data_IF_031177628027
#
_entry.id   IF_031177628027
#
_cell.length_a   1.000
_cell.length_b   1.000
_cell.length_c   1.000
_cell.angle_alpha   90.00
_cell.angle_beta   90.00
_cell.angle_gamma   90.00
#
_symmetry.space_group_name_H-M   'P 1'
#
loop_
_entity.id
_entity.type
_entity.pdbx_description
1 polymer ?
#
# COMPACT_ATOMS: atom_id res chain seq x y z
N UNK A 1 -16.70 16.49 15.72
CA UNK A 1 -16.03 15.64 15.25
C UNK A 1 -16.71 16.33 13.57
N UNK A 2 -15.21 16.54 13.12
CA UNK A 2 -15.65 17.26 11.69
C UNK A 2 -15.45 16.38 10.49
N UNK A 3 -16.10 15.44 10.56
CA UNK A 3 -16.45 14.63 9.48
C UNK A 3 -15.93 13.81 8.60
N UNK A 4 -16.48 13.63 7.34
CA UNK A 4 -15.35 13.53 6.65
C UNK A 4 -14.18 13.79 5.96
N UNK A 5 -14.19 15.31 6.22
CA UNK A 5 -13.30 16.72 5.84
C UNK A 5 -12.42 16.27 6.75
N UNK A 6 -12.88 15.98 7.87
CA UNK A 6 -11.37 15.99 8.53
C UNK A 6 -10.60 14.73 8.67
N UNK A 7 -11.27 13.47 8.86
CA UNK A 7 -10.44 12.42 8.68
C UNK A 7 -9.78 12.18 6.98
N UNK A 8 -10.26 12.78 5.83
CA UNK A 8 -9.66 12.98 5.04
C UNK A 8 -8.14 13.61 5.11
N UNK A 9 -7.87 14.64 5.81
CA UNK A 9 -7.08 15.27 6.19
C UNK A 9 -5.86 14.34 7.51
N UNK A 10 -6.61 13.56 7.96
CA UNK A 10 -5.89 12.86 8.91
C UNK A 10 -5.36 11.57 8.03
N UNK A 11 -5.93 11.15 7.23
CA UNK A 11 -5.20 10.01 6.47
C UNK A 11 -4.30 10.46 5.52
N UNK A 12 -3.67 12.05 4.99
CA UNK A 12 -2.64 12.37 4.66
C UNK A 12 -1.42 12.53 5.51
N UNK A 13 -2.16 13.17 6.72
CA UNK A 13 -0.84 13.60 7.84
C UNK A 13 -0.55 11.64 8.10
N UNK A 14 -1.57 10.55 8.18
CA UNK A 14 -0.49 9.25 8.87
C UNK A 14 -0.36 8.67 8.08
N UNK A 15 -0.75 8.93 7.01
CA UNK A 15 0.38 8.44 5.54
C UNK A 15 1.54 8.77 5.45
N UNK A 16 2.34 9.90 6.14
CA UNK A 16 3.57 10.25 6.66
C UNK A 16 4.49 9.72 7.33
N UNK A 17 4.04 7.96 8.41
CA UNK A 17 4.18 7.08 9.04
C UNK A 17 4.36 5.68 8.11
N UNK A 18 4.10 5.77 6.89
CA UNK A 18 4.23 4.55 6.20
C UNK A 18 5.49 4.05 6.39
N UNK A 19 5.42 2.62 6.09
CA UNK A 19 6.82 2.26 5.65
C UNK A 19 6.98 2.44 4.12
N UNK A 20 8.11 2.55 3.61
CA UNK A 20 8.59 2.71 2.37
C UNK A 20 10.08 1.54 2.17
N UNK A 21 9.87 0.50 1.04
CA UNK A 21 10.65 -0.08 0.95
C UNK A 21 10.45 -0.73 -0.63
N UNK A 22 10.39 -1.96 -1.06
CA UNK A 22 10.19 -2.76 -2.23
C UNK A 22 8.53 -2.18 -2.76
N UNK A 23 7.93 -0.96 -2.09
CA UNK A 23 6.34 -1.17 -2.49
C UNK A 23 6.37 0.04 -1.22
N UNK A 24 5.49 0.60 -1.18
CA UNK A 24 4.30 1.37 -0.24
C UNK A 24 3.31 0.63 0.38
N UNK A 25 3.87 0.64 2.35
CA UNK A 25 3.20 -0.17 2.97
C UNK A 25 1.89 0.38 3.79
N UNK A 26 1.20 -0.28 4.51
CA UNK A 26 0.23 0.64 5.31
C UNK A 26 0.29 1.29 6.02
N UNK A 27 -0.31 2.22 6.95
CA UNK A 27 -0.31 2.76 7.88
C UNK A 27 -0.26 2.02 8.48
N UNK A 28 0.85 2.62 9.57
CA UNK A 28 1.11 1.60 10.78
C UNK A 28 -0.29 1.50 11.88
N UNK A 29 -0.45 0.64 12.86
CA UNK A 29 -1.65 0.24 13.75
C UNK A 29 -1.05 1.66 14.81
N UNK A 30 -0.08 1.51 15.25
CA UNK A 30 1.00 2.50 15.99
C UNK A 30 0.12 3.80 16.18
N UNK A 31 0.27 4.21 14.61
CA UNK A 31 0.28 5.45 14.59
C UNK A 31 -1.82 6.00 14.55
N UNK A 32 -2.45 5.00 13.96
CA UNK A 32 -3.86 5.40 14.11
C UNK A 32 -4.07 5.16 15.80
N UNK A 33 -3.35 4.39 16.37
CA UNK A 33 -3.93 4.06 18.46
C UNK A 33 -3.67 5.69 18.82
N UNK A 34 -2.26 5.84 18.31
CA UNK A 34 -2.07 7.35 19.20
C UNK A 34 -2.99 8.42 18.57
N UNK A 35 -3.33 8.35 17.01
CA UNK A 35 -4.19 9.19 16.61
C UNK A 35 -5.65 9.69 17.31
N UNK A 36 -6.25 8.36 17.62
CA UNK A 36 -7.37 8.03 18.44
C UNK A 36 -7.22 8.32 19.87
N UNK A 37 -6.35 8.58 20.55
CA UNK A 37 -6.15 8.29 21.70
C UNK A 37 -6.64 9.25 22.98
N UNK A 38 -7.99 8.96 23.37
CA UNK A 38 -8.90 9.39 24.27
C UNK A 38 -10.00 9.80 23.68
N UNK A 39 -10.52 9.15 22.38
CA UNK A 39 -11.68 8.96 21.72
C UNK A 39 -12.89 8.10 22.39
N UNK A 40 -13.99 7.91 22.34
CA UNK A 40 -14.53 6.96 22.42
C UNK A 40 -14.58 5.67 21.83
N UNK A 41 -14.85 4.52 22.14
CA UNK A 41 -14.25 3.22 21.54
C UNK A 41 -14.71 3.16 20.13
N UNK A 42 -16.64 3.86 20.11
CA UNK A 42 -17.61 3.72 18.90
C UNK A 42 -16.44 4.56 17.90
N UNK A 43 -16.14 6.23 18.04
CA UNK A 43 -15.41 6.94 17.27
C UNK A 43 -14.28 6.38 16.87
N UNK A 44 -13.10 5.50 17.72
CA UNK A 44 -11.55 4.94 17.60
C UNK A 44 -12.39 3.94 16.21
N UNK A 45 -13.33 3.54 16.28
CA UNK A 45 -13.73 1.78 15.37
C UNK A 45 -14.08 2.74 14.45
N UNK A 46 -14.57 3.61 14.29
CA UNK A 46 -15.38 4.07 12.97
C UNK A 46 -14.24 4.69 12.17
N UNK A 47 -13.70 5.30 13.02
CA UNK A 47 -12.47 6.19 12.30
C UNK A 47 -11.32 4.83 11.65
N UNK A 48 -11.07 4.12 12.78
CA UNK A 48 -9.91 3.11 11.91
C UNK A 48 -10.66 2.38 10.75
N UNK A 49 -12.10 2.18 10.33
CA UNK A 49 -12.58 1.38 9.41
C UNK A 49 -12.63 2.28 8.11
N UNK A 50 -13.12 3.63 8.44
CA UNK A 50 -12.64 4.01 7.18
C UNK A 50 -11.22 4.56 6.59
N UNK A 51 -10.29 4.64 7.86
CA UNK A 51 -8.75 4.98 7.27
C UNK A 51 -8.37 3.79 6.94
N UNK A 52 -8.66 2.30 7.34
CA UNK A 52 -8.53 1.01 6.46
C UNK A 52 -9.15 0.74 5.43
N UNK A 53 -10.16 1.85 4.89
CA UNK A 53 -10.60 1.22 3.38
C UNK A 53 -10.20 2.63 2.93
N UNK A 54 -9.54 3.64 3.30
CA UNK A 54 -9.04 4.39 2.07
C UNK A 54 -7.49 4.10 2.32
N UNK A 55 -6.87 2.97 2.86
CA UNK A 55 -5.59 3.35 2.88
C UNK A 55 -5.69 1.49 1.96
N UNK A 56 -6.58 0.74 1.82
CA UNK A 56 -6.58 -0.18 0.87
C UNK A 56 -6.42 0.04 -0.52
N UNK A 57 -7.58 1.20 -0.73
CA UNK A 57 -7.68 1.99 -2.26
C UNK A 57 -6.43 2.44 -2.49
N UNK A 58 -5.53 3.53 -1.52
CA UNK A 58 -4.36 3.98 -1.78
C UNK A 58 -3.43 3.21 -1.91
N UNK A 59 -2.86 1.52 -1.25
CA UNK A 59 -2.42 0.85 -1.41
C UNK A 59 -2.46 -0.09 -2.83
N UNK A 60 -3.47 -0.05 -3.52
CA UNK A 60 -3.75 -1.12 -4.58
C UNK A 60 -3.39 -0.04 -5.75
N UNK A 61 -3.54 1.48 -5.67
CA UNK A 61 -2.62 2.20 -6.43
C UNK A 61 -1.82 2.44 -6.69
N UNK A 62 -1.49 2.23 -5.18
CA UNK A 62 0.49 3.12 -5.34
C UNK A 62 1.60 2.08 -5.54
N UNK A 63 1.24 0.62 -5.26
CA UNK A 63 1.40 -0.52 -5.66
C UNK A 63 1.33 -0.97 -6.97
N UNK A 64 0.66 -0.56 -8.23
CA UNK A 64 -0.04 -1.05 -9.10
C UNK A 64 1.26 -0.14 -10.35
N UNK A 65 2.69 -0.95 -10.22
CA UNK A 65 3.73 -0.52 -11.35
C UNK A 65 3.19 -1.02 -12.90
N UNK A 66 3.13 -0.16 -13.46
CA UNK A 66 3.09 -0.70 -15.03
C UNK A 66 4.37 -1.44 -15.12
N UNK A 67 4.35 -2.67 -16.33
CA UNK A 67 4.76 -3.72 -16.13
C UNK A 67 4.58 -5.04 -15.39
N UNK A 68 3.54 -5.66 -15.75
CA UNK A 68 3.50 -7.12 -16.13
C UNK A 68 4.54 -7.58 -17.10
N UNK A 69 5.93 -7.56 -17.31
CA UNK A 69 6.08 -8.22 -18.71
C UNK A 69 5.09 -9.66 -18.28
N UNK A 70 4.46 -9.40 -19.31
CA UNK A 70 3.57 -11.22 -19.60
C UNK A 70 5.01 -12.38 -19.33
N UNK A 71 3.88 -13.20 -18.93
CA UNK A 71 4.72 -14.01 -18.66
C UNK A 71 4.95 -14.84 -20.29
N UNK A 72 5.89 -14.58 -20.92
CA UNK A 72 6.69 -15.63 -21.67
C UNK A 72 6.95 -16.79 -20.96
N UNK A 73 6.56 -18.37 -21.36
CA UNK A 73 6.72 -19.31 -20.07
C UNK A 73 8.20 -19.43 -20.01
N UNK A 74 8.76 -19.69 -18.82
CA UNK A 74 9.91 -19.39 -18.28
C UNK A 74 10.61 -20.46 -18.71
N UNK A 75 10.59 -21.66 -19.47
CA UNK A 75 11.41 -22.37 -20.84
C UNK A 75 11.55 -21.56 -21.66
N UNK A 76 11.06 -20.62 -22.33
CA UNK A 76 11.33 -19.43 -23.16
C UNK A 76 12.51 -18.35 -22.65
N UNK A 77 12.56 -17.96 -21.72
CA UNK A 77 13.89 -16.94 -20.95
C UNK A 77 14.98 -17.79 -20.90
N UNK A 78 14.63 -19.12 -20.85
CA UNK A 78 15.71 -20.35 -20.25
C UNK A 78 16.46 -20.82 -21.82
N UNK A 79 15.84 -20.74 -22.74
CA UNK A 79 16.36 -21.30 -23.52
C UNK A 79 17.18 -20.48 -25.02
N UNK A 80 16.36 -18.78 -24.47
CA UNK A 80 17.00 -17.30 -25.32
C UNK A 80 18.41 -17.51 -24.13
N UNK A 81 19.09 -17.29 -23.25
CA UNK A 81 19.83 -17.14 -22.20
C UNK A 81 20.87 -18.29 -22.22
N UNK A 82 20.34 -19.26 -22.46
CA UNK A 82 21.38 -20.53 -22.83
C UNK A 82 21.67 -20.37 -24.90
N UNK A 83 21.04 -20.28 -25.71
CA UNK A 83 20.91 -19.97 -26.82
C UNK A 83 22.30 -19.06 -27.39
N UNK A 84 22.32 -17.86 -26.65
CA UNK A 84 23.39 -16.83 -26.53
C UNK A 84 24.57 -17.23 -26.32
N UNK A 85 24.84 -18.65 -25.52
CA UNK A 85 26.08 -18.53 -24.81
C UNK A 85 27.21 -20.19 -25.74
N UNK A 86 26.01 -20.69 -27.39
CA UNK A 86 26.24 -21.36 -27.67
C UNK A 86 27.27 -21.31 -29.17
N UNK A 87 26.79 -19.71 -29.80
CA UNK A 87 27.34 -19.19 -30.83
C UNK A 87 28.56 -18.53 -30.67
N UNK A 88 29.25 -18.80 -29.87
CA UNK A 88 31.23 -18.29 -30.38
C UNK A 88 31.85 -19.85 -30.47
#
# INVERSE_FOLDING_TARGET
MDGFGGWYDDFWRLSTERQIGMGVGPIPQSAIDRHVAGWSDEDADMFEFCIREMDGVFLMRANKTEEAPAPGNPMEAFRSATAARRGK
#
